data_IF_995297187624
#
_entry.id   IF_995297187624
#
_cell.length_a   1.000
_cell.length_b   1.000
_cell.length_c   1.000
_cell.angle_alpha   90.00
_cell.angle_beta   90.00
_cell.angle_gamma   90.00
#
_symmetry.space_group_name_H-M   'P 1'
#
loop_
_entity.id
_entity.type
_entity.pdbx_description
1 polymer ?
#
# COMPACT_ATOMS: atom_id res chain seq x y z
N UNK A 1 37.36 -6.69 -16.09
CA UNK A 1 35.53 -7.16 -15.77
C UNK A 1 35.26 -6.69 -14.42
N UNK A 2 34.69 -5.21 -14.48
CA UNK A 2 33.84 -5.15 -13.39
C UNK A 2 32.78 -5.93 -12.88
N UNK A 3 33.04 -6.38 -11.35
CA UNK A 3 32.38 -7.46 -10.71
C UNK A 3 31.18 -5.91 -10.05
N UNK A 4 30.28 -5.44 -10.79
CA UNK A 4 28.90 -4.96 -10.51
C UNK A 4 28.20 -6.08 -9.64
N UNK A 5 28.22 -5.94 -8.03
CA UNK A 5 27.66 -6.50 -7.42
C UNK A 5 25.94 -6.38 -7.70
N UNK A 6 25.25 -7.46 -7.79
CA UNK A 6 23.87 -7.52 -7.29
C UNK A 6 23.74 -6.64 -6.32
N UNK A 7 22.91 -5.35 -6.37
CA UNK A 7 22.07 -4.90 -4.93
C UNK A 7 20.87 -6.24 -5.32
N UNK A 8 21.01 -6.72 -3.32
CA UNK A 8 20.04 -7.29 -3.22
C UNK A 8 19.18 -6.31 -2.53
N UNK A 9 17.83 -6.21 -3.81
CA UNK A 9 16.76 -5.24 -3.41
C UNK A 9 15.96 -6.76 -2.96
N UNK A 10 15.14 -6.25 -1.30
CA UNK A 10 14.05 -6.81 -0.91
C UNK A 10 13.49 -5.96 -0.05
N UNK A 11 12.05 -6.28 -0.25
CA UNK A 11 11.07 -5.56 -0.05
C UNK A 11 10.41 -6.09 1.30
N UNK A 12 10.81 -7.34 2.09
CA UNK A 12 10.56 -7.65 3.25
C UNK A 12 10.90 -6.98 4.42
N UNK A 13 9.96 -6.96 5.35
CA UNK A 13 9.85 -5.77 6.47
C UNK A 13 10.18 -3.97 6.10
N UNK A 14 9.72 -3.71 4.60
CA UNK A 14 9.81 -2.20 4.16
C UNK A 14 8.36 -1.85 4.31
N UNK A 15 8.15 -0.79 4.98
CA UNK A 15 6.66 -0.48 4.93
C UNK A 15 6.28 0.50 3.78
N UNK A 16 5.38 0.38 2.92
CA UNK A 16 5.04 0.65 1.90
C UNK A 16 3.47 1.59 1.90
N UNK A 17 3.44 2.72 1.68
CA UNK A 17 2.47 3.27 2.20
C UNK A 17 1.54 4.13 0.78
N UNK A 18 0.56 3.71 0.69
CA UNK A 18 -0.38 3.97 0.07
C UNK A 18 -1.28 4.88 -0.04
N UNK A 19 -1.22 6.54 -0.61
CA UNK A 19 -2.01 7.44 -0.75
C UNK A 19 -3.31 6.98 -1.12
N UNK A 20 -4.60 7.23 -0.71
CA UNK A 20 -6.24 6.63 -1.08
C UNK A 20 -6.92 7.99 -0.70
N UNK A 21 -7.89 8.11 -0.81
CA UNK A 21 -8.97 8.78 -1.06
C UNK A 21 -10.53 8.08 -1.34
N UNK A 22 -11.75 9.24 -0.76
CA UNK A 22 -12.80 8.96 -1.48
C UNK A 22 -12.83 8.40 -2.68
N UNK A 23 -13.59 7.43 -3.57
CA UNK A 23 -13.76 6.65 -5.11
C UNK A 23 -12.15 6.32 -5.40
N UNK A 24 -11.18 5.42 -4.61
CA UNK A 24 -10.51 4.66 -4.66
C UNK A 24 -10.85 3.64 -5.70
N UNK A 25 -10.25 3.26 -6.53
CA UNK A 25 -10.70 1.50 -7.16
C UNK A 25 -10.48 0.49 -6.11
N UNK A 26 -11.06 0.08 -5.24
CA UNK A 26 -10.50 -0.45 -4.23
C UNK A 26 -9.90 -2.29 -4.80
N UNK A 27 -10.32 -2.72 -5.71
CA UNK A 27 -9.88 -4.09 -6.16
C UNK A 27 -8.29 -4.03 -6.08
N UNK A 28 -7.98 -2.75 -7.26
CA UNK A 28 -6.13 -2.58 -7.70
C UNK A 28 -5.27 -2.00 -6.38
N UNK A 29 -6.72 -1.27 -5.43
CA UNK A 29 -6.00 -1.34 -3.86
C UNK A 29 -5.77 -2.44 -3.06
N UNK A 30 -6.39 -3.48 -3.15
CA UNK A 30 -6.19 -5.14 -2.42
C UNK A 30 -5.09 -5.80 -3.57
N UNK A 31 -5.40 -5.95 -4.90
CA UNK A 31 -4.47 -6.70 -5.30
C UNK A 31 -3.22 -5.77 -4.96
N UNK A 32 -2.70 -4.85 -4.99
CA UNK A 32 -1.50 -4.18 -4.76
C UNK A 32 -1.23 -4.45 -2.94
N UNK A 33 -2.14 -4.50 -2.60
CA UNK A 33 -1.52 -5.14 -0.89
C UNK A 33 -1.35 -6.60 -0.77
N UNK A 34 -1.92 -7.41 -1.47
CA UNK A 34 -1.61 -8.77 -1.38
C UNK A 34 -0.79 -8.82 -1.78
N UNK A 35 -0.04 -8.18 -2.75
CA UNK A 35 0.78 -9.19 -3.52
C UNK A 35 2.13 -8.69 -3.01
N UNK A 36 2.53 -6.94 -2.67
CA UNK A 36 3.41 -6.55 -1.78
C UNK A 36 3.81 -7.50 -0.27
N UNK A 37 2.14 -8.03 0.09
CA UNK A 37 1.95 -8.37 1.51
C UNK A 37 2.43 -10.03 1.89
N UNK A 38 2.27 -10.69 0.42
CA UNK A 38 2.80 -11.62 -0.05
C UNK A 38 4.37 -11.66 -0.14
N UNK A 39 5.00 -10.88 -0.25
CA UNK A 39 6.08 -10.57 -0.95
C UNK A 39 7.25 -10.51 0.60
N UNK A 40 6.12 -10.19 1.84
CA UNK A 40 6.34 -9.69 2.82
C UNK A 40 6.75 -8.18 3.33
N UNK A 41 6.43 -7.44 2.48
CA UNK A 41 6.02 -6.13 2.81
C UNK A 41 4.76 -5.55 3.68
N UNK A 42 4.94 -4.29 4.57
CA UNK A 42 3.86 -3.92 5.64
C UNK A 42 3.62 -2.78 4.23
N UNK A 43 2.13 -3.08 4.62
CA UNK A 43 1.30 -1.79 3.85
C UNK A 43 0.33 -1.11 4.38
N UNK A 44 0.67 0.27 4.47
CA UNK A 44 -0.12 1.25 5.01
C UNK A 44 -1.02 1.71 4.03
N UNK A 45 -2.30 2.50 4.55
CA UNK A 45 -3.13 3.27 3.48
C UNK A 45 -3.06 4.34 4.43
N UNK A 46 -2.58 5.60 3.74
CA UNK A 46 -2.75 7.12 4.02
C UNK A 46 -4.20 7.42 3.39
N UNK A 47 -4.67 8.50 4.16
CA UNK A 47 -5.53 9.22 3.86
C UNK A 47 -6.09 10.60 4.12
N UNK A 48 -6.63 11.54 3.69
CA UNK A 48 -7.17 12.68 4.25
C UNK A 48 -7.83 12.95 5.40
N UNK A 49 -8.30 11.87 5.67
CA UNK A 49 -9.79 11.16 7.26
C UNK A 49 -9.10 9.89 8.16
N UNK A 50 -8.89 10.08 9.06
CA UNK A 50 -8.52 9.29 10.05
C UNK A 50 -9.03 8.07 10.05
N UNK A 51 -10.66 7.88 9.14
CA UNK A 51 -11.87 6.98 9.40
C UNK A 51 -12.06 6.09 8.06
N UNK A 52 -12.85 5.54 7.52
CA UNK A 52 -12.66 4.66 6.35
C UNK A 52 -12.89 5.88 4.98
N UNK A 53 -12.26 4.88 4.41
CA UNK A 53 -12.23 5.99 2.46
C UNK A 53 -13.64 4.95 2.54
N UNK A 54 -14.50 5.32 1.51
CA UNK A 54 -15.12 4.45 0.21
C UNK A 54 -14.80 4.51 -0.66
N UNK A 55 -14.71 3.19 -1.53
CA UNK A 55 -14.39 2.41 -3.27
C UNK A 55 -15.48 2.86 -3.62
N UNK A 56 -14.67 2.88 -4.92
CA UNK A 56 -15.53 3.48 -6.17
C UNK A 56 -16.71 2.34 -6.18
N UNK A 57 -16.75 1.04 -5.69
CA UNK A 57 -17.84 0.33 -5.45
C UNK A 57 -18.70 0.05 -4.50
N UNK A 58 -18.17 1.19 -3.36
CA UNK A 58 -19.17 1.26 -2.09
C UNK A 58 -18.69 0.75 -1.53
N UNK A 59 -17.28 0.26 -1.40
CA UNK A 59 -16.51 -0.95 -0.15
C UNK A 59 -15.86 0.18 0.45
N UNK A 60 -15.87 0.13 2.41
CA UNK A 60 -15.81 0.43 2.93
C UNK A 60 -13.81 0.07 3.55
N UNK A 61 -12.46 1.27 2.92
CA UNK A 61 -11.42 0.75 3.24
C UNK A 61 -11.01 1.58 4.72
N UNK A 62 -10.65 0.68 5.58
CA UNK A 62 -9.66 1.20 6.75
C UNK A 62 -8.42 1.72 6.23
N UNK A 63 -8.19 3.19 7.41
CA UNK A 63 -7.06 3.97 6.97
C UNK A 63 -6.23 3.37 8.08
N UNK A 64 -4.90 3.67 7.88
CA UNK A 64 -4.03 3.44 9.17
C UNK A 64 -3.67 4.51 9.57
N UNK A 65 -3.51 5.57 8.61
CA UNK A 65 -2.82 7.71 9.35
C UNK A 65 -3.49 8.36 8.53
N UNK A 66 -3.86 9.28 8.90
CA UNK A 66 -4.34 10.29 8.34
C UNK A 66 -3.02 10.84 8.01
N UNK A 67 -2.91 12.41 6.95
CA UNK A 67 -2.11 12.85 6.25
C UNK A 67 -1.95 14.23 6.68
N UNK A 68 -2.64 14.03 7.67
CA UNK A 68 -3.01 15.70 8.95
C UNK A 68 -2.79 15.06 9.95
#
# INVERSE_FOLDING_TARGET
>A
MSTHEASHSWIKGREITILAADGVNEEHLFITKNALENEGAILKVISPKLVDITGNSGTKILVDHSSF
#
